data_IF_419838139306
#
_entry.id   IF_419838139306
#
_cell.length_a   1.000
_cell.length_b   1.000
_cell.length_c   1.000
_cell.angle_alpha   90.00
_cell.angle_beta   90.00
_cell.angle_gamma   90.00
#
_symmetry.space_group_name_H-M   'P 1'
#
loop_
_entity.id
_entity.type
_entity.pdbx_description
1 polymer ?
#
# COMPACT_ATOMS: atom_id res chain seq x y z
N UNK A 1 16.19 -3.92 2.37
CA UNK A 1 14.75 -4.47 1.81
C UNK A 1 14.81 -5.83 2.38
N UNK A 2 13.73 -5.89 3.52
CA UNK A 2 13.32 -7.57 3.28
C UNK A 2 12.19 -7.40 2.66
N UNK A 3 11.79 -8.97 3.02
CA UNK A 3 10.45 -9.29 2.32
C UNK A 3 10.07 -10.70 3.94
N UNK A 4 9.09 -10.59 4.17
CA UNK A 4 8.52 -11.53 5.23
C UNK A 4 7.37 -12.31 4.38
N UNK A 5 7.73 -13.38 4.29
CA UNK A 5 6.58 -14.32 3.85
C UNK A 5 5.89 -14.93 5.12
N UNK A 6 4.48 -14.57 4.32
CA UNK A 6 3.58 -14.99 6.05
C UNK A 6 3.77 -16.74 6.07
N UNK A 7 4.14 -17.60 4.95
CA UNK A 7 3.81 -18.92 5.22
C UNK A 7 4.50 -18.99 6.43
N UNK A 8 5.90 -18.37 6.22
CA UNK A 8 6.95 -18.59 7.12
C UNK A 8 7.15 -18.16 8.74
N UNK A 9 6.38 -16.88 9.24
CA UNK A 9 6.43 -16.20 10.13
C UNK A 9 5.24 -15.99 10.65
N UNK A 10 4.04 -16.25 9.81
CA UNK A 10 2.52 -15.97 10.18
C UNK A 10 1.58 -17.71 10.32
N UNK A 11 2.19 -18.77 10.52
CA UNK A 11 1.54 -20.09 9.65
C UNK A 11 0.29 -20.32 9.64
N UNK A 12 -0.34 -19.30 11.22
CA UNK A 12 -1.44 -20.27 11.73
C UNK A 12 -2.57 -19.47 10.73
N UNK A 13 -2.23 -18.18 10.40
CA UNK A 13 -2.82 -17.38 9.59
C UNK A 13 -3.20 -17.99 8.04
N UNK A 14 -1.56 -18.79 7.56
CA UNK A 14 -1.21 -18.76 6.46
C UNK A 14 -2.23 -20.07 6.11
N UNK A 15 -2.58 -20.83 7.05
CA UNK A 15 -3.24 -22.35 6.94
C UNK A 15 -4.76 -21.70 6.47
N UNK A 16 -5.23 -20.37 6.92
CA UNK A 16 -6.51 -20.18 6.12
C UNK A 16 -6.85 -20.09 5.41
N UNK A 17 -5.64 -20.16 4.36
CA UNK A 17 -5.64 -19.73 3.09
C UNK A 17 -6.77 -20.79 2.37
N UNK A 18 -6.15 -21.57 2.92
CA UNK A 18 -7.49 -22.97 1.63
C UNK A 18 -8.82 -22.96 2.02
N UNK A 19 -9.58 -22.21 3.34
CA UNK A 19 -10.60 -21.96 3.76
C UNK A 19 -10.62 -20.83 3.23
N UNK A 20 -10.02 -19.73 3.36
CA UNK A 20 -10.69 -18.57 2.49
C UNK A 20 -10.87 -19.06 1.14
N UNK A 21 -10.23 -19.51 0.29
CA UNK A 21 -10.67 -20.02 -1.21
C UNK A 21 -11.85 -21.04 -1.43
N UNK A 22 -12.06 -21.45 0.13
CA UNK A 22 -13.23 -22.54 -0.36
C UNK A 22 -14.19 -21.02 -0.20
N UNK A 23 -14.69 -20.23 0.89
CA UNK A 23 -15.45 -19.41 1.51
C UNK A 23 -15.80 -18.83 0.12
N UNK A 24 -14.58 -18.43 -0.79
CA UNK A 24 -14.90 -17.33 -1.76
C UNK A 24 -15.30 -15.97 -1.30
N UNK A 25 -14.90 -15.58 -0.02
CA UNK A 25 -15.23 -14.07 0.50
C UNK A 25 -13.82 -13.60 1.27
N UNK A 26 -13.81 -12.16 1.31
CA UNK A 26 -12.64 -11.72 2.18
C UNK A 26 -12.72 -12.00 3.57
N UNK A 27 -12.44 -12.36 4.17
CA UNK A 27 -12.43 -12.29 5.72
C UNK A 27 -11.91 -11.08 6.60
N UNK A 28 -12.61 -10.96 7.53
CA UNK A 28 -12.04 -9.91 8.59
C UNK A 28 -10.29 -10.51 8.93
N UNK A 29 -9.73 -11.54 8.70
CA UNK A 29 -8.31 -11.53 8.65
C UNK A 29 -7.34 -11.14 7.46
N UNK A 30 -8.07 -10.61 6.46
CA UNK A 30 -7.44 -9.58 5.01
C UNK A 30 -7.59 -8.44 5.71
N UNK A 31 -7.93 -8.03 6.55
CA UNK A 31 -7.98 -6.86 6.79
C UNK A 31 -6.66 -6.71 8.41
N UNK A 32 -6.84 -7.24 9.14
CA UNK A 32 -5.64 -7.78 10.13
C UNK A 32 -4.28 -8.00 9.42
N UNK A 33 -4.05 -8.57 8.85
CA UNK A 33 -3.12 -9.32 7.72
C UNK A 33 -2.09 -7.77 7.59
N UNK A 34 -2.66 -6.93 7.02
CA UNK A 34 -2.41 -5.78 6.14
C UNK A 34 -1.33 -4.42 7.21
N UNK A 35 -1.74 -5.00 8.75
CA UNK A 35 -0.95 -4.06 9.84
C UNK A 35 -0.39 -4.73 10.56
N UNK A 36 0.11 -6.31 10.14
CA UNK A 36 0.86 -6.57 11.27
C UNK A 36 2.63 -6.39 10.90
N UNK A 37 2.91 -5.67 11.99
CA UNK A 37 4.88 -4.85 12.13
C UNK A 37 5.41 -6.11 12.51
N UNK A 38 5.68 -7.05 11.62
CA UNK A 38 7.01 -8.58 11.96
C UNK A 38 8.63 -8.01 12.26
N UNK A 39 8.26 -6.77 11.25
CA UNK A 39 9.93 -6.18 11.49
C UNK A 39 10.34 -5.34 12.46
N UNK A 40 9.32 -5.01 12.99
CA UNK A 40 9.31 -3.40 14.16
C UNK A 40 9.98 -2.56 13.35
N UNK A 41 9.06 -2.49 12.74
CA UNK A 41 9.14 -0.88 11.66
C UNK A 41 8.47 0.50 12.32
N UNK A 42 9.57 1.83 12.34
CA UNK A 42 9.14 2.90 12.78
C UNK A 42 7.87 3.18 11.74
N UNK A 43 8.01 3.30 10.60
CA UNK A 43 7.10 3.60 9.61
C UNK A 43 6.24 2.74 8.91
N UNK A 44 5.00 2.38 9.54
CA UNK A 44 3.99 1.90 7.95
C UNK A 44 3.36 2.21 7.13
N UNK A 45 3.03 2.04 6.01
CA UNK A 45 2.14 2.54 5.32
C UNK A 45 1.02 1.02 4.58
N UNK A 46 -0.18 1.32 4.96
CA UNK A 46 -0.85 0.35 4.64
C UNK A 46 -2.16 0.85 3.32
N UNK A 47 -2.84 0.23 2.49
CA UNK A 47 -3.49 0.72 1.33
C UNK A 47 -5.14 0.72 2.58
N UNK A 48 -6.22 1.64 1.90
CA UNK A 48 -7.74 1.23 2.34
C UNK A 48 -8.52 1.62 1.25
N UNK A 49 -9.14 0.65 0.67
CA UNK A 49 -10.37 0.77 -0.05
C UNK A 49 -11.45 1.96 0.02
N UNK A 50 -11.97 2.04 1.52
CA UNK A 50 -12.60 2.64 1.82
C UNK A 50 -12.84 3.85 3.19
N UNK A 51 -13.10 5.29 2.84
CA UNK A 51 -12.26 5.85 3.79
C UNK A 51 -13.23 5.70 5.47
N UNK A 52 -14.18 5.26 6.00
CA UNK A 52 -14.37 4.46 6.84
C UNK A 52 -13.34 3.78 7.36
N UNK A 53 -12.68 3.28 6.46
CA UNK A 53 -11.68 2.15 7.76
C UNK A 53 -10.17 3.06 7.97
N UNK A 54 -10.35 4.09 7.13
CA UNK A 54 -8.97 4.94 7.71
C UNK A 54 -8.50 5.34 9.24
N UNK A 55 -9.67 6.17 9.71
CA UNK A 55 -9.57 6.26 11.11
C UNK A 55 -9.44 5.04 12.16
N UNK A 56 -10.17 3.72 11.84
CA UNK A 56 -9.74 2.41 12.46
C UNK A 56 -8.31 2.12 12.23
N UNK A 57 -8.02 2.19 11.07
CA UNK A 57 -6.82 1.71 10.83
C UNK A 57 -6.00 2.30 11.48
N UNK A 58 -5.86 4.12 11.44
CA UNK A 58 -5.08 4.91 12.48
C UNK A 58 -4.81 4.76 13.98
N UNK A 59 -5.90 4.59 14.44
CA UNK A 59 -6.48 4.17 15.90
C UNK A 59 -6.05 2.96 15.79
N UNK A 60 -6.03 1.60 15.82
CA UNK A 60 -5.62 0.35 15.95
C UNK A 60 -4.37 0.00 16.02
N UNK A 61 -3.57 0.79 14.91
CA UNK A 61 -2.01 0.23 15.15
C UNK A 61 -1.20 2.07 15.53
N UNK A 62 -1.91 2.51 16.34
CA UNK A 62 -1.11 3.68 17.06
C UNK A 62 0.23 3.69 17.65
N UNK A 63 0.21 2.49 18.33
CA UNK A 63 0.84 2.17 19.46
C UNK A 63 2.00 1.09 18.57
N UNK A 64 1.90 0.60 17.37
CA UNK A 64 2.42 -0.59 16.96
C UNK A 64 4.00 0.57 16.02
N UNK A 65 3.64 1.31 15.69
CA UNK A 65 4.43 2.27 14.63
C UNK A 65 4.23 3.84 15.89
N UNK A 66 5.57 4.35 15.09
CA UNK A 66 5.90 5.66 14.92
C UNK A 66 5.36 6.85 14.26
N UNK A 67 5.17 6.12 12.76
CA UNK A 67 3.75 7.24 12.13
C UNK A 67 3.55 5.91 11.36
N UNK A 68 1.96 6.10 11.02
CA UNK A 68 1.56 5.13 9.85
C UNK A 68 0.69 6.12 9.01
N UNK A 69 0.66 5.93 7.49
CA UNK A 69 0.09 6.47 6.80
C UNK A 69 -0.79 5.39 6.19
N UNK A 70 -2.13 5.76 5.89
CA UNK A 70 -2.96 5.42 4.89
C UNK A 70 -3.37 6.11 4.09
N UNK A 71 -3.26 4.88 2.75
CA UNK A 71 -3.56 5.47 1.51
C UNK A 71 -4.46 5.13 0.70
N UNK A 72 -5.41 5.94 0.09
CA UNK A 72 -6.41 5.22 -0.66
C UNK A 72 -5.58 4.84 -2.38
N UNK A 73 -4.89 3.62 -2.60
CA UNK A 73 -4.55 3.08 -3.56
C UNK A 73 -5.03 2.22 -4.44
N UNK A 74 -4.71 1.65 -5.30
CA UNK A 74 -5.64 0.83 -6.20
C UNK A 74 -6.29 -0.27 -5.83
N UNK A 75 -7.78 -0.44 -5.40
CA UNK A 75 -8.24 -1.14 -4.56
C UNK A 75 -8.18 -1.77 -3.40
N UNK A 76 -7.33 -0.64 -2.56
CA UNK A 76 -6.91 -0.90 -1.31
C UNK A 76 -5.19 -1.49 -1.05
N UNK A 77 -4.44 -1.76 -2.32
CA UNK A 77 -3.46 -1.85 -2.31
C UNK A 77 -2.98 -0.15 -1.61
N UNK A 78 -1.31 -0.29 -1.74
CA UNK A 78 -0.19 1.12 -1.36
C UNK A 78 -0.51 1.27 -2.83
N UNK A 79 -0.45 0.94 -3.98
CA UNK A 79 0.16 1.39 -5.34
C UNK A 79 -0.71 2.90 -5.43
N UNK A 80 -0.21 3.60 -6.55
CA UNK A 80 -0.54 4.82 -7.02
C UNK A 80 -0.23 4.94 -8.21
N UNK A 81 -1.19 5.20 -9.13
CA UNK A 81 -1.12 5.27 -10.43
C UNK A 81 -2.02 6.07 -11.12
N UNK A 82 -2.77 6.74 -9.98
CA UNK A 82 -4.19 7.65 -10.73
C UNK A 82 -4.04 8.59 -9.32
N UNK A 83 -4.56 10.08 -9.61
CA UNK A 83 -4.97 11.22 -8.56
C UNK A 83 -5.44 10.18 -7.32
N UNK A 84 -4.74 10.81 -6.12
CA UNK A 84 -5.48 9.81 -4.60
C UNK A 84 -5.30 10.92 -3.49
N UNK A 85 -5.47 9.78 -2.74
CA UNK A 85 -5.19 10.92 -1.09
C UNK A 85 -4.61 9.65 -0.29
N UNK A 86 -3.70 10.73 0.91
CA UNK A 86 -3.45 9.98 1.99
C UNK A 86 -4.20 10.42 3.25
N UNK A 87 -3.73 9.60 4.38
CA UNK A 87 -4.38 9.82 5.66
C UNK A 87 -3.43 9.96 6.54
N UNK A 88 -2.76 10.70 7.64
CA UNK A 88 -2.24 10.79 8.50
C UNK A 88 -2.42 11.06 10.18
N UNK A 89 -1.90 10.66 10.91
CA UNK A 89 -2.42 10.95 12.65
C UNK A 89 -1.20 11.75 12.75
N UNK A 90 -1.56 13.24 13.10
CA UNK A 90 -0.31 14.35 13.46
C UNK A 90 -1.11 15.23 14.70
N UNK A 91 -0.31 15.17 15.88
CA UNK A 91 -1.23 15.90 16.98
C UNK A 91 -2.74 15.32 17.44
N UNK A 92 -2.73 13.90 17.18
CA UNK A 92 -3.52 13.66 17.46
C UNK A 92 -4.73 13.60 16.79
N UNK A 93 -4.77 14.23 15.75
CA UNK A 93 -5.82 14.66 14.47
C UNK A 93 -5.56 13.66 13.48
N UNK A 94 -6.21 13.41 12.74
CA UNK A 94 -6.38 12.82 11.18
C UNK A 94 -6.35 14.05 10.25
N UNK A 95 -5.21 14.10 9.89
CA UNK A 95 -5.23 14.81 8.65
C UNK A 95 -5.20 14.04 7.14
N UNK A 96 -5.91 14.78 6.11
CA UNK A 96 -6.09 14.24 5.03
C UNK A 96 -5.41 15.33 4.02
N UNK A 97 -4.98 14.53 2.93
CA UNK A 97 -3.71 15.05 2.00
C UNK A 97 -4.45 14.72 0.88
N UNK A 98 -4.33 15.75 -0.29
CA UNK A 98 -4.87 15.29 -1.77
C UNK A 98 -3.42 15.23 -2.75
N UNK A 99 -3.08 14.68 -4.03
CA UNK A 99 -2.35 14.59 -4.89
C UNK A 99 -2.58 14.34 -6.11
N UNK A 100 -2.38 15.52 -6.98
CA UNK A 100 -2.67 14.55 -8.46
C UNK A 100 -0.97 14.56 -9.53
N UNK A 101 -1.01 13.45 -9.87
CA UNK A 101 0.27 12.96 -10.54
C UNK A 101 0.85 14.09 -11.08
N UNK A 102 -0.21 14.41 -12.30
CA UNK A 102 -0.14 15.73 -13.24
C UNK A 102 0.84 16.73 -12.20
N UNK A 103 1.04 17.38 -11.12
CA UNK A 103 1.54 18.60 -10.43
C UNK A 103 3.12 17.61 -10.35
N UNK A 104 3.19 16.49 -10.33
CA UNK A 104 4.74 15.58 -10.35
C UNK A 104 5.00 15.13 -11.82
N UNK A 105 4.45 16.03 -12.62
CA UNK A 105 5.01 15.45 -14.22
C UNK A 105 5.18 13.75 -14.40
N UNK A 106 3.98 13.31 -13.63
CA UNK A 106 3.83 11.80 -14.04
C UNK A 106 2.21 11.40 -14.44
N UNK A 107 2.38 10.88 -15.85
CA UNK A 107 1.35 10.57 -16.12
C UNK A 107 1.16 8.78 -16.41
N UNK A 108 -0.12 8.22 -16.40
CA UNK A 108 0.09 6.49 -16.41
C UNK A 108 -1.28 6.39 -17.23
N UNK A 109 -1.26 5.67 -18.33
CA UNK A 109 -2.21 5.66 -19.31
C UNK A 109 -2.70 4.34 -19.11
N UNK A 110 -1.68 2.86 -19.20
CA UNK A 110 -2.00 1.94 -19.50
C UNK A 110 -2.79 1.39 -18.12
N UNK A 111 -3.85 0.62 -18.56
CA UNK A 111 -4.37 -0.90 -17.92
C UNK A 111 -3.55 -1.71 -17.75
N UNK A 112 -3.58 -2.35 -16.13
CA UNK A 112 -3.31 -4.05 -15.75
C UNK A 112 -4.45 -4.68 -15.92
N UNK A 113 -5.55 -4.34 -16.69
CA UNK A 113 -6.56 -5.69 -16.62
C UNK A 113 -6.09 -6.84 -17.52
N UNK A 114 -6.48 -7.69 -17.34
CA UNK A 114 -6.16 -8.91 -17.92
C UNK A 114 -4.42 -9.02 -18.56
N UNK A 115 -3.63 -8.15 -18.12
CA UNK A 115 -2.14 -8.73 -18.36
C UNK A 115 -1.76 -10.40 -17.63
N UNK A 116 -1.32 -10.94 -18.64
CA UNK A 116 -0.63 -12.15 -18.52
C UNK A 116 0.75 -12.12 -17.98
N UNK A 117 1.21 -12.97 -17.12
CA UNK A 117 2.56 -13.20 -17.15
C UNK A 117 4.03 -12.67 -17.82
N UNK A 118 3.22 -13.72 -19.11
CA UNK A 118 4.31 -13.27 -20.14
C UNK A 118 4.31 -11.27 -20.05
N UNK A 119 3.17 -11.18 -20.38
CA UNK A 119 3.15 -9.42 -20.65
C UNK A 119 3.89 -8.78 -19.45
N UNK A 120 3.26 -9.23 -18.39
CA UNK A 120 3.91 -8.62 -17.21
C UNK A 120 5.24 -8.32 -16.76
N UNK A 121 5.93 -9.76 -17.44
CA UNK A 121 7.59 -9.73 -17.67
C UNK A 121 8.33 -9.73 -18.48
N UNK A 122 7.42 -8.74 -19.57
CA UNK A 122 8.31 -8.62 -20.62
C UNK A 122 8.05 -6.21 -20.91
N UNK A 123 7.01 -6.00 -19.69
CA UNK A 123 7.33 -4.92 -19.49
C UNK A 123 8.68 -4.65 -18.22
N UNK A 124 8.17 -5.71 -17.60
CA UNK A 124 9.20 -5.54 -16.47
C UNK A 124 10.66 -5.12 -16.90
N UNK A 125 10.78 -6.30 -18.25
CA UNK A 125 12.23 -5.55 -19.12
C UNK A 125 12.52 -5.08 -19.99
N UNK A 126 11.46 -4.46 -20.33
CA UNK A 126 10.96 -3.29 -21.53
C UNK A 126 10.42 -1.87 -21.18
N UNK A 127 10.53 -1.74 -20.05
CA UNK A 127 9.88 -0.76 -19.11
C UNK A 127 10.16 0.51 -19.91
N UNK A 128 8.93 1.68 -20.42
CA UNK A 128 9.02 3.02 -20.72
C UNK A 128 9.42 4.33 -19.86
N UNK A 129 9.31 5.47 -20.27
CA UNK A 129 9.51 6.34 -19.37
C UNK A 129 8.58 6.47 -18.16
N UNK A 130 6.99 6.61 -18.97
CA UNK A 130 6.03 6.44 -18.19
C UNK A 130 6.39 5.44 -16.95
N UNK A 131 6.46 4.30 -17.37
CA UNK A 131 6.49 3.27 -15.63
C UNK A 131 7.61 3.31 -14.97
N UNK A 132 8.68 3.93 -15.22
CA UNK A 132 10.10 4.48 -14.57
C UNK A 132 9.69 5.99 -13.88
N UNK A 133 8.27 6.60 -14.19
CA UNK A 133 8.29 7.79 -13.51
C UNK A 133 7.33 7.39 -12.47
N UNK A 134 6.35 6.71 -12.87
CA UNK A 134 5.56 6.14 -12.10
C UNK A 134 6.46 5.48 -11.00
N UNK A 135 7.47 4.59 -10.94
CA UNK A 135 7.74 3.76 -10.00
C UNK A 135 8.58 4.69 -9.14
N UNK A 136 9.00 5.71 -9.83
CA UNK A 136 10.03 6.80 -8.98
C UNK A 136 8.80 7.41 -7.94
N UNK A 137 8.12 8.24 -9.05
CA UNK A 137 6.87 8.79 -7.71
C UNK A 137 6.44 7.70 -6.55
N UNK A 138 6.14 6.69 -6.77
CA UNK A 138 5.94 5.99 -5.99
C UNK A 138 6.88 5.71 -4.93
N UNK A 139 8.47 5.71 -5.12
CA UNK A 139 9.48 5.25 -3.97
C UNK A 139 9.48 6.59 -3.53
N UNK A 140 9.42 7.73 -4.11
CA UNK A 140 9.65 9.30 -3.26
C UNK A 140 8.85 9.72 -2.13
N UNK A 141 7.03 8.98 -3.19
CA UNK A 141 6.02 9.34 -2.26
C UNK A 141 5.85 8.03 -0.51
N UNK A 142 6.68 6.73 -0.80
CA UNK A 142 7.46 5.76 0.42
C UNK A 142 8.11 6.77 1.42
N UNK A 143 9.12 6.90 0.50
CA UNK A 143 10.73 7.85 1.39
C UNK A 143 10.32 9.39 2.27
N UNK A 144 8.46 10.00 1.36
CA UNK A 144 8.06 10.94 1.96
C UNK A 144 7.62 10.74 3.67
N UNK A 145 6.44 9.28 3.36
CA UNK A 145 6.16 9.00 4.47
C UNK A 145 7.18 8.06 6.08
N UNK A 146 7.91 8.05 5.44
CA UNK A 146 9.05 6.97 6.30
C UNK A 146 9.76 8.46 6.52
N UNK A 147 9.38 9.71 6.62
CA UNK A 147 10.57 10.96 6.92
C UNK A 147 11.35 10.84 6.34
N UNK A 148 12.08 10.13 5.51
CA UNK A 148 13.43 10.19 4.66
C UNK A 148 13.78 11.12 4.22
N UNK A 149 12.65 12.07 3.46
CA UNK A 149 13.18 13.28 2.62
C UNK A 149 12.15 14.15 3.31
N UNK A 150 12.28 15.60 2.81
CA UNK A 150 11.50 16.96 3.12
C UNK A 150 10.28 16.89 2.37
N UNK A 151 9.49 17.54 2.36
CA UNK A 151 8.38 17.48 1.91
C UNK A 151 8.39 18.44 0.91
#
# INVERSE_FOLDING_TARGET
>A
MHYFDRVEYLQELSNLTTLRNEFGLRTAFNTVEKLLNPSLSEYGVCGAFHKPYVSKYLEMFKDDFKSITVIRGNEGDIEVFKDSKFWQKEDGEIKEYDFCLKDYGVSYSKSFENITLEENLNILRNYDDEILNLAKFNVALYLLFASRVDS
#
